data_IF_437313008048
#
_entry.id   IF_437313008048
#
_cell.length_a   1.000
_cell.length_b   1.000
_cell.length_c   1.000
_cell.angle_alpha   90.00
_cell.angle_beta   90.00
_cell.angle_gamma   90.00
#
_symmetry.space_group_name_H-M   'P 1'
#
loop_
_entity.id
_entity.type
_entity.pdbx_description
1 polymer ?
#
# COMPACT_ATOMS: atom_id res chain seq x y z
N UNK A 1 30.42 -23.72 13.17
CA UNK A 1 30.12 -23.52 12.19
C UNK A 1 28.28 -24.10 11.72
N UNK A 2 27.46 -23.04 11.11
CA UNK A 2 25.75 -23.84 11.22
C UNK A 2 25.31 -23.73 12.02
N UNK A 3 24.74 -23.01 13.26
CA UNK A 3 23.30 -22.79 14.12
C UNK A 3 22.83 -22.08 14.10
N UNK A 4 22.48 -20.58 13.83
CA UNK A 4 21.88 -19.74 13.65
C UNK A 4 20.80 -19.35 12.61
N UNK A 5 20.67 -20.52 11.53
CA UNK A 5 19.98 -20.66 10.45
C UNK A 5 18.26 -21.01 10.56
N UNK A 6 18.07 -21.67 11.73
CA UNK A 6 17.01 -22.25 12.23
C UNK A 6 16.11 -21.85 12.91
N UNK A 7 16.12 -19.92 13.09
CA UNK A 7 14.89 -19.32 14.45
C UNK A 7 13.82 -18.43 13.19
N UNK A 8 13.87 -18.52 12.09
CA UNK A 8 13.09 -17.38 11.25
C UNK A 8 12.10 -18.06 11.09
N UNK A 9 11.41 -19.25 10.33
CA UNK A 9 10.50 -19.86 10.17
C UNK A 9 9.66 -20.72 11.20
N UNK A 10 9.26 -19.82 12.37
CA UNK A 10 8.33 -20.35 13.56
C UNK A 10 6.94 -19.21 13.77
N UNK A 11 6.83 -18.58 13.07
CA UNK A 11 5.81 -17.11 13.48
C UNK A 11 4.85 -16.76 12.15
N UNK A 12 4.23 -18.11 11.74
CA UNK A 12 3.08 -17.77 10.80
C UNK A 12 1.86 -19.00 10.51
N UNK A 13 1.44 -19.14 12.17
CA UNK A 13 0.67 -20.29 12.26
C UNK A 13 -0.20 -19.86 14.15
N UNK A 14 -0.48 -19.09 14.00
CA UNK A 14 -1.79 -18.30 14.60
C UNK A 14 -3.00 -18.33 13.89
N UNK A 15 -4.06 -19.08 13.23
CA UNK A 15 -4.90 -18.97 12.70
C UNK A 15 -5.85 -18.74 13.81
N UNK A 16 -6.40 -17.24 13.57
CA UNK A 16 -7.39 -16.96 14.59
C UNK A 16 -8.63 -16.81 13.89
N UNK A 17 -9.50 -17.66 14.46
CA UNK A 17 -10.89 -18.10 13.89
C UNK A 17 -11.56 -16.45 13.66
N UNK A 18 -11.39 -16.43 12.39
CA UNK A 18 -12.28 -14.92 12.11
C UNK A 18 -13.38 -15.64 12.11
N UNK A 19 -14.83 -14.70 13.45
CA UNK A 19 -15.94 -15.18 13.08
C UNK A 19 -16.57 -14.45 11.85
N UNK A 20 -17.04 -15.46 11.16
CA UNK A 20 -17.30 -15.18 9.80
C UNK A 20 -18.79 -14.78 9.56
N UNK A 21 -19.28 -13.76 8.95
CA UNK A 21 -20.40 -13.06 9.03
C UNK A 21 -21.04 -13.55 8.20
N UNK A 22 -22.81 -13.11 8.80
CA UNK A 22 -23.51 -13.58 7.81
C UNK A 22 -23.87 -13.08 6.20
N UNK A 23 -24.16 -13.87 5.16
CA UNK A 23 -23.74 -13.78 4.01
C UNK A 23 -25.44 -13.50 3.67
N UNK A 24 -25.99 -12.82 4.21
CA UNK A 24 -27.39 -11.82 3.78
C UNK A 24 -27.24 -10.79 3.08
N UNK A 25 -26.23 -9.97 2.81
CA UNK A 25 -26.14 -9.29 1.76
C UNK A 25 -26.56 -9.45 0.43
N UNK A 26 -27.04 -8.75 -0.40
CA UNK A 26 -27.99 -9.10 -1.79
C UNK A 26 -27.59 -7.92 -2.68
N UNK A 27 -26.95 -8.23 -4.35
CA UNK A 27 -25.98 -7.70 -5.19
C UNK A 27 -26.78 -8.36 -6.22
N UNK A 28 -27.69 -7.08 -7.22
CA UNK A 28 -28.56 -7.94 -8.38
C UNK A 28 -27.42 -6.31 -9.06
N UNK A 29 -26.99 -8.01 -10.43
CA UNK A 29 -26.72 -6.96 -11.95
C UNK A 29 -27.12 -6.13 -12.33
N UNK A 30 -26.78 -5.93 -13.61
CA UNK A 30 -27.27 -5.01 -14.66
C UNK A 30 -28.08 -6.07 -15.48
N UNK A 31 -27.48 -7.14 -15.77
CA UNK A 31 -28.20 -8.25 -16.68
C UNK A 31 -29.56 -9.07 -15.90
N UNK A 32 -30.31 -8.59 -14.88
CA UNK A 32 -30.86 -8.85 -13.69
C UNK A 32 -30.64 -9.97 -12.92
N UNK A 33 -29.03 -10.50 -12.71
CA UNK A 33 -28.94 -11.47 -12.02
C UNK A 33 -28.71 -10.86 -10.66
N UNK A 34 -28.88 -11.82 -9.71
CA UNK A 34 -29.48 -11.90 -7.89
C UNK A 34 -28.14 -12.94 -7.21
N UNK A 35 -27.57 -12.13 -6.62
CA UNK A 35 -26.49 -12.62 -5.65
C UNK A 35 -26.73 -12.32 -4.18
N UNK A 36 -26.81 -13.36 -3.49
CA UNK A 36 -26.78 -13.32 -2.11
C UNK A 36 -25.32 -13.99 -1.75
N UNK A 37 -24.49 -12.99 -0.91
CA UNK A 37 -23.51 -13.08 -0.48
C UNK A 37 -23.14 -12.14 0.14
N UNK A 38 -21.75 -12.21 1.00
CA UNK A 38 -20.96 -11.21 2.04
C UNK A 38 -20.39 -10.37 0.83
N UNK A 39 -20.66 -8.76 1.24
CA UNK A 39 -19.67 -7.86 0.34
C UNK A 39 -18.76 -7.68 1.69
N UNK A 40 -17.19 -7.82 0.70
CA UNK A 40 -16.30 -7.67 1.26
C UNK A 40 -15.54 -6.44 1.40
N UNK A 41 -15.95 -5.69 0.30
CA UNK A 41 -15.50 -4.48 0.24
C UNK A 41 -15.46 -3.96 -1.64
N UNK A 42 -15.55 -2.73 -1.67
CA UNK A 42 -15.00 -2.56 -2.99
C UNK A 42 -13.80 -1.51 -3.16
N UNK A 43 -12.67 -1.87 -4.02
CA UNK A 43 -11.78 -1.23 -3.95
C UNK A 43 -11.39 -1.29 -5.86
N UNK A 44 -10.83 0.11 -6.16
CA UNK A 44 -10.04 -0.33 -7.71
C UNK A 44 -11.01 -0.36 -8.99
N UNK A 45 -12.57 -0.37 -8.52
CA UNK A 45 -14.01 -0.61 -9.07
C UNK A 45 -14.03 -2.01 -9.18
N UNK A 46 -13.89 -2.51 -8.06
CA UNK A 46 -13.97 -4.03 -7.90
C UNK A 46 -14.90 -4.09 -6.66
N UNK A 47 -15.86 -4.51 -6.83
CA UNK A 47 -16.52 -5.44 -5.78
C UNK A 47 -16.25 -6.63 -5.07
N UNK A 48 -15.52 -6.82 -4.33
CA UNK A 48 -15.29 -7.97 -3.43
C UNK A 48 -16.46 -8.61 -2.44
N UNK A 49 -16.66 -9.99 -2.84
CA UNK A 49 -18.00 -10.78 -2.19
C UNK A 49 -17.63 -12.18 -2.02
N UNK A 50 -18.00 -12.27 -1.05
CA UNK A 50 -17.90 -14.25 -0.59
C UNK A 50 -19.56 -14.54 -0.95
N UNK A 51 -19.69 -15.84 -1.29
CA UNK A 51 -20.86 -16.59 -1.89
C UNK A 51 -21.18 -17.51 -0.76
N UNK A 52 -21.92 -18.25 -0.33
CA UNK A 52 -21.80 -19.13 0.45
C UNK A 52 -21.30 -21.16 -0.28
N UNK A 53 -21.80 -21.09 -1.30
CA UNK A 53 -21.19 -22.17 -2.16
C UNK A 53 -19.34 -21.64 -2.83
N UNK A 54 -18.97 -20.88 -2.89
CA UNK A 54 -18.10 -20.97 -3.73
C UNK A 54 -16.65 -20.44 -2.57
N UNK A 55 -15.97 -21.30 -2.73
CA UNK A 55 -14.27 -21.25 -1.95
C UNK A 55 -13.69 -19.64 -1.31
N UNK A 56 -13.71 -19.08 -2.73
CA UNK A 56 -12.75 -17.88 -3.09
C UNK A 56 -13.83 -16.95 -2.71
N UNK A 57 -12.87 -15.56 -2.59
CA UNK A 57 -14.13 -14.39 -2.63
C UNK A 57 -13.83 -14.18 -4.42
N UNK A 58 -14.90 -13.72 -4.94
CA UNK A 58 -15.32 -13.04 -6.46
C UNK A 58 -15.02 -11.86 -6.42
N UNK A 59 -14.58 -11.08 -7.57
CA UNK A 59 -14.19 -10.31 -8.13
C UNK A 59 -15.49 -9.91 -8.82
N UNK A 60 -16.01 -8.53 -8.74
CA UNK A 60 -17.46 -8.05 -9.21
C UNK A 60 -17.28 -7.06 -9.64
N UNK A 61 -17.34 -7.04 -11.27
CA UNK A 61 -17.16 -5.28 -11.63
C UNK A 61 -18.07 -4.27 -11.38
N UNK A 62 -17.53 -3.57 -10.75
CA UNK A 62 -18.57 -2.12 -9.92
C UNK A 62 -19.79 -1.56 -10.72
N UNK A 63 -19.33 -1.33 -11.95
CA UNK A 63 -19.80 -0.82 -13.12
C UNK A 63 -21.05 -1.74 -13.39
N UNK A 64 -21.07 -2.62 -13.71
CA UNK A 64 -22.17 -3.75 -13.85
C UNK A 64 -23.01 -4.12 -12.45
N UNK A 65 -22.76 -3.94 -11.42
CA UNK A 65 -23.77 -3.72 -10.46
C UNK A 65 -25.10 -2.63 -10.46
N UNK A 66 -26.23 -3.42 -10.39
CA UNK A 66 -27.18 -2.23 -10.19
C UNK A 66 -27.77 -2.28 -9.19
N UNK A 67 -27.96 -2.94 -7.95
CA UNK A 67 -28.66 -2.62 -6.85
C UNK A 67 -27.45 -3.46 -5.68
N UNK A 68 -27.74 -2.73 -4.73
CA UNK A 68 -26.95 -3.50 -3.39
C UNK A 68 -27.85 -3.28 -2.75
N UNK A 69 -27.78 -4.09 -1.13
CA UNK A 69 -28.62 -4.06 0.07
C UNK A 69 -27.37 -4.82 0.69
N UNK A 70 -27.46 -4.18 1.81
CA UNK A 70 -26.40 -4.51 3.06
C UNK A 70 -26.82 -3.79 4.63
N UNK A 71 -27.36 -4.64 5.32
CA UNK A 71 -27.48 -4.50 6.52
C UNK A 71 -26.43 -4.01 7.64
N UNK A 72 -25.47 -4.60 7.04
CA UNK A 72 -24.08 -4.63 7.69
C UNK A 72 -23.26 -3.00 7.77
N UNK A 73 -22.48 -2.65 8.50
CA UNK A 73 -21.96 -1.57 8.51
C UNK A 73 -20.25 -1.43 7.53
N UNK A 74 -20.45 -0.40 6.83
CA UNK A 74 -18.80 -0.22 6.50
C UNK A 74 -18.81 1.78 6.31
N UNK A 75 -17.77 1.64 5.90
CA UNK A 75 -16.81 3.21 5.41
C UNK A 75 -16.86 3.23 4.30
N UNK A 76 -18.09 3.78 3.57
CA UNK A 76 -17.85 4.91 2.66
C UNK A 76 -16.82 5.81 2.01
N UNK A 77 -16.30 5.84 1.04
CA UNK A 77 -15.36 6.94 0.75
C UNK A 77 -15.38 7.04 -0.87
N UNK A 78 -15.29 8.61 -0.79
CA UNK A 78 -16.06 9.16 -1.85
C UNK A 78 -15.24 10.11 -2.94
N UNK A 79 -14.83 10.39 -3.81
CA UNK A 79 -13.89 10.99 -4.51
C UNK A 79 -13.78 12.03 -4.17
N UNK A 80 -14.47 13.00 -3.64
CA UNK A 80 -13.86 14.22 -2.67
C UNK A 80 -13.03 14.14 -1.38
N UNK A 81 -12.63 12.83 -1.06
CA UNK A 81 -12.48 12.62 0.67
C UNK A 81 -13.43 12.90 1.46
N UNK A 82 -14.72 12.82 1.29
CA UNK A 82 -15.76 12.39 2.36
C UNK A 82 -15.99 10.99 2.50
N UNK A 83 -15.75 10.61 3.90
CA UNK A 83 -16.23 9.58 4.56
C UNK A 83 -17.91 9.33 5.36
N UNK A 84 -18.13 8.31 5.17
CA UNK A 84 -19.45 8.25 5.37
C UNK A 84 -19.72 6.70 5.77
N UNK A 85 -20.37 6.45 7.35
CA UNK A 85 -20.42 5.16 8.21
C UNK A 85 -21.80 4.66 7.98
N UNK A 86 -22.18 3.78 7.34
CA UNK A 86 -23.33 2.85 7.76
C UNK A 86 -23.63 1.59 7.17
N UNK A 87 -24.92 1.67 6.88
CA UNK A 87 -25.61 0.04 6.23
C UNK A 87 -25.78 0.73 4.76
N UNK A 88 -25.69 0.17 3.46
CA UNK A 88 -25.95 0.25 2.30
C UNK A 88 -27.39 0.00 1.96
N UNK A 89 -27.69 0.49 1.04
CA UNK A 89 -29.17 0.45 0.43
C UNK A 89 -28.92 0.96 -1.10
N UNK A 90 -29.62 0.64 -2.15
CA UNK A 90 -29.92 1.23 -3.49
C UNK A 90 -31.44 1.63 -3.38
N UNK A 91 -31.61 3.11 -3.39
CA UNK A 91 -33.18 3.42 -3.13
C UNK A 91 -33.99 3.57 -5.15
N UNK A 92 -35.18 2.69 -5.02
CA UNK A 92 -35.42 2.96 -5.86
C UNK A 92 -35.38 4.13 -7.13
N UNK A 93 -34.48 4.05 -8.37
CA UNK A 93 -34.15 5.25 -9.19
C UNK A 93 -34.92 5.36 -10.18
N UNK A 94 -35.61 6.54 -10.49
CA UNK A 94 -36.12 6.55 -11.77
C UNK A 94 -35.14 6.42 -13.08
N UNK A 95 -35.98 5.59 -14.11
CA UNK A 95 -35.15 5.42 -15.17
C UNK A 95 -34.21 6.59 -16.21
N UNK A 96 -33.24 6.10 -15.93
CA UNK A 96 -32.37 7.28 -16.76
C UNK A 96 -31.26 8.33 -16.00
N UNK A 97 -31.89 8.01 -14.66
CA UNK A 97 -30.70 8.61 -13.87
C UNK A 97 -29.48 7.28 -13.25
N UNK A 98 -28.43 8.13 -12.65
CA UNK A 98 -27.40 7.64 -11.95
C UNK A 98 -28.07 6.96 -11.25
N UNK A 99 -27.24 5.77 -10.96
CA UNK A 99 -27.28 4.83 -9.77
C UNK A 99 -27.04 5.65 -8.72
N UNK A 100 -27.73 5.10 -7.49
CA UNK A 100 -27.55 6.15 -6.35
C UNK A 100 -27.09 5.01 -5.07
N UNK A 101 -26.64 5.07 -4.33
CA UNK A 101 -26.34 4.22 -3.16
C UNK A 101 -26.78 5.15 -1.95
N UNK A 102 -27.74 4.94 -1.03
CA UNK A 102 -27.81 4.90 0.42
C UNK A 102 -27.43 4.64 1.62
N UNK A 103 -26.86 5.61 2.00
CA UNK A 103 -25.38 4.85 3.13
C UNK A 103 -26.62 5.68 4.45
N UNK A 104 -26.93 4.54 5.07
CA UNK A 104 -28.05 4.91 6.24
C UNK A 104 -26.91 4.58 7.63
N UNK A 105 -26.91 5.62 8.42
CA UNK A 105 -26.39 5.87 9.47
C UNK A 105 -27.18 6.50 10.56
N UNK A 106 -27.91 5.00 11.31
CA UNK A 106 -28.41 4.98 12.52
C UNK A 106 -28.06 6.06 13.93
N UNK A 107 -28.55 7.23 14.32
CA UNK A 107 -29.88 7.77 13.43
C UNK A 107 -30.39 8.57 12.69
N UNK A 108 -29.48 9.36 12.10
CA UNK A 108 -29.16 10.39 11.48
C UNK A 108 -30.10 9.28 10.00
N UNK A 109 -30.17 11.10 8.85
CA UNK A 109 -31.05 10.65 7.89
C UNK A 109 -30.22 10.28 6.66
N UNK A 110 -30.68 9.18 6.24
CA UNK A 110 -29.73 8.58 4.74
C UNK A 110 -29.39 9.44 3.79
N UNK A 111 -28.11 9.31 3.75
CA UNK A 111 -27.19 10.05 2.69
C UNK A 111 -26.97 9.27 1.05
N UNK A 112 -27.63 10.13 0.50
CA UNK A 112 -27.71 9.49 -1.16
C UNK A 112 -26.37 10.01 -1.54
N UNK A 113 -25.71 9.09 -2.32
CA UNK A 113 -24.76 8.96 -2.80
C UNK A 113 -24.79 8.78 -4.71
N UNK A 114 -24.17 9.38 -5.38
CA UNK A 114 -23.89 9.00 -6.64
C UNK A 114 -22.91 7.69 -6.29
N UNK A 115 -23.00 6.87 -7.17
CA UNK A 115 -22.65 5.43 -7.25
C UNK A 115 -21.48 5.72 -7.97
N UNK A 116 -20.96 6.82 -8.89
CA UNK A 116 -19.75 6.89 -10.01
C UNK A 116 -18.91 7.80 -8.92
N UNK A 117 -19.04 7.94 -8.03
CA UNK A 117 -18.64 9.02 -6.95
C UNK A 117 -18.08 8.08 -5.76
N UNK A 118 -18.32 7.11 -5.34
CA UNK A 118 -17.55 5.70 -4.52
C UNK A 118 -16.52 5.45 -5.13
N UNK A 119 -15.49 5.27 -4.64
CA UNK A 119 -13.95 5.13 -4.52
C UNK A 119 -13.86 3.66 -3.75
N UNK A 120 -14.56 3.73 -2.51
CA UNK A 120 -13.98 2.64 -1.65
C UNK A 120 -15.29 2.57 -1.07
N UNK A 121 -15.12 1.08 -0.45
CA UNK A 121 -16.10 0.59 0.49
C UNK A 121 -15.06 -0.64 1.33
N UNK A 122 -15.46 -0.24 2.71
CA UNK A 122 -14.67 -0.97 3.41
C UNK A 122 -15.46 -1.76 4.49
N UNK A 123 -15.54 -2.98 5.13
CA UNK A 123 -16.32 -3.13 5.84
C UNK A 123 -15.77 -3.02 7.14
N UNK A 124 -16.69 -1.85 8.08
CA UNK A 124 -16.68 -1.73 9.64
C UNK A 124 -16.72 -2.81 10.38
N UNK A 125 -15.74 -2.96 11.07
CA UNK A 125 -15.60 -3.77 12.68
C UNK A 125 -15.35 -3.65 13.82
N UNK A 126 -16.12 -3.61 14.71
CA UNK A 126 -15.82 -3.30 16.20
C UNK A 126 -14.42 -4.19 16.63
N UNK A 127 -13.85 -5.13 15.73
CA UNK A 127 -13.13 -5.95 15.90
C UNK A 127 -11.73 -5.25 15.25
N UNK A 128 -10.89 -4.33 15.71
CA UNK A 128 -9.92 -4.08 15.21
C UNK A 128 -8.79 -4.79 14.06
N UNK A 129 -8.58 -6.34 14.22
CA UNK A 129 -7.79 -7.09 13.75
C UNK A 129 -8.07 -6.87 12.47
N UNK A 130 -9.64 -6.76 12.38
CA UNK A 130 -10.15 -7.11 10.81
C UNK A 130 -10.21 -5.42 10.30
N UNK A 131 -9.27 -4.70 10.63
CA UNK A 131 -9.24 -3.53 9.78
C UNK A 131 -7.58 -3.67 8.88
N UNK A 132 -7.08 -4.64 9.36
CA UNK A 132 -5.35 -5.01 8.84
C UNK A 132 -5.58 -5.82 7.47
N UNK A 133 -4.83 -5.09 6.51
CA UNK A 133 -4.85 -5.53 5.36
C UNK A 133 -3.08 -5.47 5.17
N UNK A 134 -2.79 -6.96 4.36
CA UNK A 134 -1.41 -6.10 3.42
C UNK A 134 -0.79 -7.30 2.69
N UNK A 135 -0.11 -7.49 2.21
CA UNK A 135 1.17 -8.03 1.14
C UNK A 135 2.24 -8.52 1.63
N UNK A 136 2.43 -9.94 1.05
CA UNK A 136 3.62 -10.38 1.36
C UNK A 136 4.57 -10.87 -0.27
N UNK A 137 5.70 -9.98 -0.09
CA UNK A 137 6.67 -10.42 -1.76
C UNK A 137 7.45 -11.57 -1.80
N UNK A 138 7.97 -12.41 -2.48
CA UNK A 138 8.86 -13.34 -2.26
C UNK A 138 9.59 -12.83 -3.66
N UNK A 139 10.81 -12.57 -4.09
CA UNK A 139 11.28 -12.69 -5.37
C UNK A 139 12.95 -13.44 -4.74
N UNK A 140 12.98 -13.59 -6.14
CA UNK A 140 14.64 -14.11 -6.11
C UNK A 140 14.99 -14.25 -7.62
N UNK A 141 16.13 -14.16 -7.68
CA UNK A 141 16.72 -13.46 -9.10
C UNK A 141 18.34 -14.20 -9.10
N UNK A 142 18.36 -15.30 -10.23
CA UNK A 142 19.90 -16.09 -10.39
C UNK A 142 20.30 -16.13 -11.90
N UNK A 143 21.83 -15.31 -11.65
CA UNK A 143 22.31 -15.09 -12.99
C UNK A 143 24.14 -16.14 -12.90
N UNK A 144 23.89 -17.29 -13.34
CA UNK A 144 24.73 -18.11 -13.69
C UNK A 144 25.66 -17.25 -14.43
N UNK A 145 26.15 -16.55 -14.95
CA UNK A 145 27.49 -16.06 -15.55
C UNK A 145 28.52 -15.18 -15.02
N UNK A 146 28.10 -14.88 -13.38
CA UNK A 146 28.29 -14.52 -12.53
C UNK A 146 28.18 -14.69 -11.30
N UNK A 147 27.71 -16.11 -11.42
CA UNK A 147 26.82 -16.38 -10.14
C UNK A 147 26.12 -15.86 -9.22
N UNK A 148 25.59 -15.19 -9.56
CA UNK A 148 25.00 -14.05 -8.35
C UNK A 148 23.63 -14.51 -8.14
N UNK A 149 23.43 -14.46 -6.99
CA UNK A 149 21.99 -14.76 -6.25
C UNK A 149 21.47 -13.86 -5.86
N UNK A 150 20.38 -13.63 -5.97
CA UNK A 150 19.54 -12.12 -4.97
C UNK A 150 17.86 -12.60 -4.46
N UNK A 151 18.27 -12.40 -3.46
CA UNK A 151 16.95 -13.26 -2.76
C UNK A 151 16.35 -11.54 -2.18
N UNK A 152 14.94 -11.59 -2.11
CA UNK A 152 14.12 -10.18 -2.04
C UNK A 152 12.73 -10.88 -0.95
N UNK A 153 12.73 -10.30 0.02
CA UNK A 153 11.74 -10.54 0.88
C UNK A 153 11.04 -8.50 0.77
N UNK A 154 9.59 -8.32 0.92
CA UNK A 154 8.58 -7.74 1.31
C UNK A 154 7.87 -7.72 1.34
N UNK A 155 7.53 -7.17 2.66
CA UNK A 155 5.89 -6.72 3.34
C UNK A 155 5.12 -5.36 4.07
N UNK A 156 3.97 -5.23 3.12
CA UNK A 156 3.01 -4.60 3.89
C UNK A 156 2.12 -4.85 4.00
N UNK A 157 1.91 -3.85 5.45
CA UNK A 157 1.00 -4.02 6.62
C UNK A 157 0.34 -2.48 6.98
N UNK A 158 -0.87 -3.04 6.21
CA UNK A 158 -1.94 -1.36 6.79
C UNK A 158 -3.22 -1.40 7.54
N UNK A 159 -3.09 -0.13 8.33
CA UNK A 159 -4.26 -0.49 9.01
C UNK A 159 -5.46 1.20 8.58
N UNK A 160 -6.62 0.71 8.66
CA UNK A 160 -7.13 1.52 7.72
C UNK A 160 -8.82 2.07 8.89
N UNK A 161 -8.68 3.12 9.53
CA UNK A 161 -9.66 3.75 10.22
C UNK A 161 -10.68 4.86 9.51
N UNK A 162 -11.53 5.85 9.95
CA UNK A 162 -12.52 6.60 9.55
C UNK A 162 -12.12 7.75 8.46
N UNK A 163 -10.87 8.38 9.67
CA UNK A 163 -10.25 9.45 9.24
C UNK A 163 -8.80 9.74 9.25
N UNK A 164 -8.29 8.08 9.57
CA UNK A 164 -6.71 8.08 9.61
C UNK A 164 -6.47 6.76 9.41
N UNK A 165 -4.98 6.77 9.25
CA UNK A 165 -4.25 4.80 8.49
C UNK A 165 -3.19 5.17 8.76
N UNK A 166 -2.36 4.10 9.28
CA UNK A 166 -1.13 3.94 9.57
C UNK A 166 -0.74 2.74 8.55
N UNK A 167 0.44 2.74 8.07
CA UNK A 167 1.19 1.68 7.42
C UNK A 167 2.15 1.20 7.99
N UNK A 168 2.88 0.33 7.41
CA UNK A 168 4.14 -0.96 7.86
C UNK A 168 4.91 -1.00 6.42
N UNK A 169 5.92 -0.58 6.45
CA UNK A 169 6.68 -1.62 4.87
C UNK A 169 8.13 -1.91 5.50
N UNK A 170 8.49 -3.16 5.36
CA UNK A 170 9.32 -3.66 5.24
C UNK A 170 10.62 -4.36 4.04
N UNK A 171 10.99 -4.05 3.35
CA UNK A 171 12.11 -5.25 2.88
C UNK A 171 12.98 -5.40 2.77
N UNK A 172 13.94 -6.20 2.49
CA UNK A 172 15.21 -6.86 2.71
C UNK A 172 15.60 -7.73 1.37
N UNK A 173 16.77 -7.04 0.79
CA UNK A 173 17.68 -7.87 -0.35
C UNK A 173 18.53 -7.72 0.18
N UNK A 174 19.07 -9.51 -0.56
CA UNK A 174 20.15 -10.03 -0.11
C UNK A 174 20.46 -10.37 -1.83
N UNK A 175 22.27 -9.65 -2.03
CA UNK A 175 22.39 -10.37 -3.51
C UNK A 175 24.16 -10.67 -3.09
N UNK A 176 24.33 -12.40 -3.69
CA UNK A 176 25.85 -12.41 -3.34
C UNK A 176 26.31 -13.06 -4.52
N UNK A 177 27.79 -12.66 -4.86
CA UNK A 177 28.38 -12.98 -6.21
C UNK A 177 29.39 -13.60 -5.98
N UNK A 178 29.97 -14.45 -7.13
CA UNK A 178 31.05 -15.04 -7.03
C UNK A 178 32.26 -13.94 -6.93
N UNK A 179 33.56 -14.43 -5.97
CA UNK A 179 34.19 -13.43 -5.44
C UNK A 179 34.16 -12.27 -4.66
N UNK A 180 32.80 -11.54 -4.42
CA UNK A 180 32.66 -10.29 -4.15
C UNK A 180 31.86 -10.36 -2.31
N UNK A 181 32.03 -9.35 -1.70
CA UNK A 181 31.53 -9.36 -0.73
C UNK A 181 29.42 -9.36 -0.98
N UNK A 182 29.04 -10.15 0.09
CA UNK A 182 27.74 -9.94 0.34
C UNK A 182 26.76 -8.90 0.13
N UNK A 183 25.94 -8.44 -0.76
CA UNK A 183 24.94 -6.97 -0.61
C UNK A 183 23.99 -7.26 0.07
N UNK A 184 23.83 -6.39 1.14
CA UNK A 184 22.59 -6.13 1.89
C UNK A 184 21.81 -4.72 1.63
N UNK A 185 20.11 -4.88 1.72
CA UNK A 185 19.65 -4.10 2.22
C UNK A 185 18.68 -3.92 2.87
N UNK A 186 18.29 -3.35 3.63
CA UNK A 186 17.40 -3.34 4.48
C UNK A 186 16.86 -2.23 4.74
N UNK A 187 15.10 -2.13 4.71
CA UNK A 187 14.31 -1.03 4.83
C UNK A 187 13.02 -1.19 5.69
N UNK A 188 12.89 -0.07 6.51
CA UNK A 188 11.77 -0.12 6.99
C UNK A 188 10.69 1.16 7.08
N UNK A 189 10.04 1.20 6.92
CA UNK A 189 8.92 2.41 6.60
C UNK A 189 7.71 2.60 7.56
N UNK A 190 7.48 3.14 8.18
CA UNK A 190 6.43 3.63 9.23
C UNK A 190 5.81 5.27 8.47
N UNK A 191 4.48 4.95 8.39
CA UNK A 191 3.54 5.82 7.75
C UNK A 191 2.25 5.78 8.17
N UNK A 192 1.90 7.45 8.73
CA UNK A 192 0.93 7.73 9.39
C UNK A 192 0.02 8.34 8.18
N UNK A 193 -1.21 8.80 8.17
CA UNK A 193 -1.75 10.09 7.84
C UNK A 193 -3.12 9.82 8.29
N UNK A 194 -3.65 11.43 8.35
CA UNK A 194 -4.85 12.22 8.87
C UNK A 194 -5.53 12.62 7.53
N UNK A 195 -6.89 12.14 7.17
CA UNK A 195 -7.62 12.69 6.34
C UNK A 195 -8.48 13.37 6.77
N UNK A 196 -8.10 15.16 6.06
CA UNK A 196 -8.97 16.30 6.10
C UNK A 196 -10.36 15.92 5.22
N UNK A 197 -11.61 16.69 6.11
CA UNK A 197 -13.09 16.72 5.84
C UNK A 197 -13.16 17.40 4.37
N UNK A 198 -12.36 17.87 3.55
CA UNK A 198 -12.50 18.90 2.74
C UNK A 198 -11.19 18.81 1.64
N UNK A 199 -11.87 18.31 0.32
CA UNK A 199 -10.92 18.46 -1.10
C UNK A 199 -10.05 17.55 -1.19
N UNK A 200 -9.71 16.42 -0.36
CA UNK A 200 -9.01 15.28 -0.32
C UNK A 200 -7.32 16.31 -0.05
N UNK A 201 -7.29 17.01 0.65
CA UNK A 201 -6.05 17.30 1.55
C UNK A 201 -5.85 16.05 3.19
N UNK A 202 -4.72 16.21 3.01
CA UNK A 202 -4.17 15.30 4.43
C UNK A 202 -3.03 15.52 4.59
N UNK A 203 -2.91 15.05 6.60
CA UNK A 203 -1.15 15.32 6.99
C UNK A 203 -0.65 14.02 6.92
N UNK A 204 0.05 13.87 6.65
CA UNK A 204 0.96 12.92 6.74
C UNK A 204 2.47 13.04 7.68
N UNK A 205 2.87 11.98 7.94
CA UNK A 205 4.12 11.70 8.89
C UNK A 205 4.96 10.53 8.02
N UNK A 206 6.46 10.20 8.45
CA UNK A 206 6.90 9.42 7.38
C UNK A 206 8.59 9.23 8.69
N UNK A 207 7.93 7.74 9.12
CA UNK A 207 9.70 7.01 9.94
C UNK A 207 10.46 6.05 9.32
N UNK A 208 11.64 6.34 8.24
CA UNK A 208 11.87 5.58 8.01
C UNK A 208 13.67 5.12 7.95
N UNK A 209 13.69 3.89 8.12
CA UNK A 209 14.87 3.08 8.90
C UNK A 209 15.60 2.07 7.74
N UNK A 210 17.11 2.69 7.32
CA UNK A 210 17.82 1.96 5.95
C UNK A 210 18.77 1.78 6.60
N UNK A 211 19.11 0.92 6.24
CA UNK A 211 20.45 -0.15 5.83
C UNK A 211 21.09 -0.37 4.81
N UNK A 212 22.45 -0.14 3.54
CA UNK A 212 22.58 -0.25 2.66
C UNK A 212 24.00 -0.69 2.91
N UNK A 213 24.43 -1.69 2.32
CA UNK A 213 25.77 -1.79 2.30
C UNK A 213 26.26 -1.54 0.70
N UNK A 214 25.89 -1.41 -0.43
CA UNK A 214 25.92 -0.13 -1.43
C UNK A 214 26.49 1.64 -1.40
N UNK A 215 25.63 1.84 -0.30
CA UNK A 215 25.77 2.81 0.15
C UNK A 215 26.81 3.57 0.75
N UNK A 216 26.97 2.39 1.41
CA UNK A 216 27.67 2.51 2.90
C UNK A 216 27.01 2.96 4.46
N UNK A 217 26.03 2.71 4.18
CA UNK A 217 24.99 2.90 5.44
C UNK A 217 24.85 2.01 6.28
N UNK A 218 25.37 1.99 7.36
CA UNK A 218 25.33 1.34 8.69
C UNK A 218 23.74 1.54 9.16
N UNK A 219 23.25 2.61 9.43
CA UNK A 219 22.15 3.23 9.84
C UNK A 219 21.60 4.57 8.95
N UNK A 220 20.65 4.99 8.34
CA UNK A 220 19.87 5.75 8.06
C UNK A 220 18.50 6.02 8.83
N UNK A 221 18.27 6.88 9.94
CA UNK A 221 17.23 6.93 10.67
C UNK A 221 16.80 8.49 9.97
N UNK A 222 15.52 8.90 9.68
CA UNK A 222 14.65 9.64 8.92
C UNK A 222 13.50 9.98 9.48
N UNK A 223 12.93 11.35 10.11
CA UNK A 223 11.54 11.62 10.76
C UNK A 223 11.12 12.54 9.34
N UNK A 224 9.69 12.31 8.48
CA UNK A 224 9.10 13.32 7.95
C UNK A 224 8.09 13.81 8.56
N UNK A 225 7.30 15.21 7.58
CA UNK A 225 5.87 15.30 7.85
C UNK A 225 5.82 16.31 7.12
N UNK A 226 4.42 16.29 6.75
CA UNK A 226 4.12 17.41 5.67
C UNK A 226 2.38 17.34 5.35
N UNK A 227 2.09 18.10 3.96
CA UNK A 227 0.54 18.39 4.14
C UNK A 227 0.38 17.66 2.45
N UNK A 228 -0.83 16.90 2.27
CA UNK A 228 -0.85 16.30 0.66
C UNK A 228 -2.21 16.94 0.37
N UNK A 229 -2.31 16.42 -0.87
CA UNK A 229 -3.55 16.31 -1.67
C UNK A 229 -3.43 15.61 -2.50
N UNK A 230 -4.38 14.27 -2.64
CA UNK A 230 -5.60 13.43 -3.88
C UNK A 230 -5.68 14.35 -4.53
N UNK A 231 -5.07 14.89 -5.90
CA UNK A 231 -5.53 14.83 -6.83
C UNK A 231 -6.12 14.42 -7.56
N UNK A 232 -6.10 13.04 -8.11
CA UNK A 232 -7.22 12.08 -8.75
C UNK A 232 -7.37 11.21 -7.94
N UNK A 233 -8.56 10.68 -7.34
CA UNK A 233 -9.08 9.79 -6.43
C UNK A 233 -10.39 8.79 -7.02
N UNK A 234 -10.19 7.85 -7.96
CA UNK A 234 -11.35 7.24 -8.88
C UNK A 234 -10.84 5.79 -8.37
N UNK A 235 -11.80 5.08 -9.01
CA UNK A 235 -11.60 3.53 -9.12
C UNK A 235 -10.75 3.09 -9.25
N UNK A 236 -10.53 3.66 -10.57
CA UNK A 236 -9.66 3.30 -11.54
C UNK A 236 -8.31 4.33 -11.30
N UNK A 237 -7.95 4.86 -10.60
CA UNK A 237 -6.47 5.77 -10.65
C UNK A 237 -6.87 6.71 -9.45
N UNK A 238 -5.42 6.86 -8.69
CA UNK A 238 -5.42 7.58 -7.68
C UNK A 238 -4.18 7.85 -8.05
N UNK A 239 -3.86 9.73 -8.14
CA UNK A 239 -2.57 10.57 -7.89
C UNK A 239 -2.83 11.21 -6.62
N UNK A 240 -1.38 11.86 -5.75
CA UNK A 240 -1.44 12.36 -4.34
C UNK A 240 0.04 13.23 -4.77
N UNK A 241 0.05 14.25 -4.66
CA UNK A 241 1.52 15.18 -4.21
C UNK A 241 1.47 15.73 -2.34
N UNK A 242 2.52 15.73 -1.67
CA UNK A 242 2.75 16.23 -1.13
C UNK A 242 3.99 17.25 -0.45
N UNK A 243 3.97 17.76 0.45
CA UNK A 243 5.41 18.63 0.48
C UNK A 243 5.46 18.45 1.89
N UNK A 244 6.54 18.94 2.97
CA UNK A 244 6.70 19.38 3.99
C UNK A 244 7.85 19.04 4.35
N UNK A 245 9.28 18.60 5.65
CA UNK A 245 9.99 18.59 5.73
C UNK A 245 10.55 16.83 6.09
N UNK A 246 11.83 16.90 6.19
CA UNK A 246 12.57 15.13 6.75
C UNK A 246 13.81 15.91 7.33
N UNK A 247 13.62 15.17 8.37
CA UNK A 247 15.30 15.48 9.09
C UNK A 247 15.70 13.96 8.90
N UNK A 248 17.34 13.71 8.77
CA UNK A 248 18.23 12.73 8.73
C UNK A 248 18.75 12.57 9.71
N UNK A 249 19.29 11.13 10.25
CA UNK A 249 20.66 11.20 10.71
C UNK A 249 21.30 9.83 10.07
N UNK A 250 22.24 10.05 9.63
CA UNK A 250 23.21 9.23 8.65
C UNK A 250 24.61 8.32 9.49
N UNK A 251 24.26 7.29 9.78
CA UNK A 251 25.92 6.56 10.21
C UNK A 251 26.30 5.55 9.34
N UNK A 252 27.40 5.39 9.06
CA UNK A 252 28.20 5.08 8.11
C UNK A 252 29.44 4.13 8.48
N UNK A 253 29.52 3.21 7.31
CA UNK A 253 30.42 1.95 8.04
C UNK A 253 31.51 2.42 8.39
N UNK A 254 31.98 1.91 9.55
CA UNK A 254 33.34 2.19 9.80
C UNK A 254 34.45 2.46 9.13
N UNK A 255 34.44 1.11 8.12
CA UNK A 255 35.79 0.86 7.35
C UNK A 255 36.24 2.72 6.48
N UNK A 256 35.57 3.68 7.09
CA UNK A 256 36.21 4.81 6.45
C UNK A 256 36.33 5.63 7.43
N UNK A 257 37.66 5.83 7.32
CA UNK A 257 37.64 7.31 8.21
C UNK A 257 36.99 8.42 9.17
N UNK A 258 36.59 8.65 10.39
CA UNK A 258 36.15 8.35 11.81
C UNK A 258 34.09 8.14 11.04
N UNK A 259 33.70 6.83 10.87
CA UNK A 259 32.53 7.23 10.44
C UNK A 259 31.50 8.36 11.01
N UNK A 260 31.45 9.43 10.06
CA UNK A 260 30.65 10.38 10.21
C UNK A 260 29.53 10.56 10.62
N UNK A 261 28.68 10.71 12.24
CA UNK A 261 27.21 10.64 11.60
C UNK A 261 26.86 12.41 10.85
N UNK A 262 26.52 12.28 9.59
CA UNK A 262 25.87 13.06 9.38
C UNK A 262 23.93 13.47 9.59
N UNK A 263 23.91 14.32 9.66
CA UNK A 263 22.82 15.24 9.91
C UNK A 263 22.16 15.98 9.14
N UNK A 264 21.29 15.69 8.08
CA UNK A 264 20.43 16.46 6.78
C UNK A 264 19.31 17.06 7.54
N UNK A 265 18.35 17.96 7.34
CA UNK A 265 17.60 18.81 7.00
C UNK A 265 17.31 18.96 5.49
N UNK A 266 16.08 18.87 5.23
CA UNK A 266 15.39 18.58 3.97
C UNK A 266 14.49 19.24 3.22
N UNK A 267 13.71 19.79 2.71
CA UNK A 267 12.63 19.89 2.21
C UNK A 267 12.05 18.50 1.10
N UNK A 268 10.85 17.84 1.71
CA UNK A 268 10.20 16.92 0.95
C UNK A 268 9.27 17.42 0.37
N UNK A 269 9.07 16.83 -0.80
CA UNK A 269 8.46 16.61 -2.16
C UNK A 269 8.22 15.39 -2.56
N UNK A 270 7.08 15.53 -2.75
CA UNK A 270 6.69 13.75 -3.08
C UNK A 270 5.32 13.51 -3.95
N UNK A 271 5.49 12.29 -4.41
CA UNK A 271 4.50 12.00 -5.41
C UNK A 271 3.61 10.58 -5.25
N UNK A 272 2.99 10.04 -5.75
CA UNK A 272 1.88 8.92 -5.57
C UNK A 272 1.55 8.84 -6.45
N UNK A 273 1.18 7.89 -7.46
CA UNK A 273 0.38 7.10 -8.93
C UNK A 273 -0.03 5.75 -8.70
N UNK A 274 -0.93 5.28 -8.52
CA UNK A 274 -1.43 4.14 -8.51
C UNK A 274 -2.58 3.81 -9.77
N UNK A 275 -2.66 2.84 -10.33
CA UNK A 275 -3.03 2.32 -12.35
C UNK A 275 -3.78 1.29 -11.50
N UNK A 276 -4.76 1.20 -11.70
CA UNK A 276 -5.67 -0.19 -11.42
C UNK A 276 -6.61 -0.45 -12.99
N UNK A 277 -6.72 -2.01 -13.28
CA UNK A 277 -7.42 -2.44 -14.17
C UNK A 277 -8.05 -3.61 -13.63
N UNK A 278 -9.24 -2.94 -13.53
CA UNK A 278 -10.25 -4.20 -12.94
C UNK A 278 -9.74 -5.64 -12.27
N UNK A 279 -9.39 -6.00 -11.04
CA UNK A 279 -8.78 -6.66 -10.45
C UNK A 279 -7.92 -7.71 -11.56
N UNK A 280 -6.90 -6.96 -11.79
CA UNK A 280 -6.00 -7.78 -13.24
C UNK A 280 -4.36 -7.27 -12.87
N UNK A 281 -4.36 -6.02 -12.92
CA UNK A 281 -3.31 -5.06 -12.80
C UNK A 281 -3.45 -4.03 -12.23
N UNK A 282 -2.08 -3.74 -11.39
CA UNK A 282 -1.64 -2.83 -10.74
C UNK A 282 -0.64 -2.14 -10.86
N UNK A 283 -0.41 -0.70 -11.43
CA UNK A 283 1.23 -0.14 -11.30
C UNK A 283 1.02 1.10 -10.00
N UNK A 284 1.95 0.77 -9.48
CA UNK A 284 2.42 1.82 -8.01
C UNK A 284 3.57 2.32 -8.36
N UNK A 285 3.51 3.60 -8.31
CA UNK A 285 4.72 4.40 -8.61
C UNK A 285 5.09 5.65 -7.33
N UNK A 286 6.44 6.00 -6.35
CA UNK A 286 5.87 6.89 -6.04
C UNK A 286 7.52 7.71 -5.94
N UNK A 287 6.95 8.60 -5.85
CA UNK A 287 9.12 9.13 -6.08
C UNK A 287 8.94 10.94 -4.88
N UNK A 288 10.17 10.38 -4.61
CA UNK A 288 10.25 11.65 -3.66
C UNK A 288 12.09 12.59 -3.78
N UNK A 289 11.32 13.77 -3.96
CA UNK A 289 12.65 14.58 -3.80
C UNK A 289 13.04 15.06 -2.52
N UNK A 290 13.73 15.17 -1.99
CA UNK A 290 14.21 16.02 -0.87
C UNK A 290 15.49 16.84 -1.17
N UNK A 291 15.51 18.37 -1.40
CA UNK A 291 17.00 19.09 -1.44
C UNK A 291 17.21 18.94 0.48
N UNK A 292 18.52 19.00 0.47
CA UNK A 292 18.54 19.74 1.81
C UNK A 292 19.15 21.04 2.14
N UNK A 293 18.63 21.22 3.22
CA UNK A 293 18.51 22.88 3.53
C UNK A 293 19.54 22.72 4.70
N UNK A 294 20.30 22.13 5.03
CA UNK A 294 21.13 22.00 5.95
C UNK A 294 22.38 22.01 5.12
N UNK A 295 22.36 21.33 3.99
CA UNK A 295 23.94 21.35 3.13
C UNK A 295 23.40 21.61 1.71
N UNK A 296 23.26 23.04 1.18
CA UNK A 296 23.08 23.22 -0.37
C UNK A 296 23.25 22.98 -1.16
N UNK A 297 22.69 22.77 -2.02
CA UNK A 297 22.84 21.87 -3.44
C UNK A 297 23.32 20.58 -3.60
N UNK A 298 22.94 19.84 -1.81
CA UNK A 298 22.73 18.37 -2.24
C UNK A 298 21.22 17.62 -2.48
N UNK A 299 20.99 17.06 -2.99
CA UNK A 299 19.05 16.33 -2.75
C UNK A 299 19.40 14.74 -3.16
N UNK A 300 18.74 14.19 -2.60
CA UNK A 300 18.43 13.01 -2.19
C UNK A 300 17.11 12.96 -3.27
N UNK A 301 17.24 11.35 -3.78
CA UNK A 301 15.58 11.20 -4.90
C UNK A 301 15.83 10.15 -4.35
N UNK A 302 14.57 9.62 -4.45
CA UNK A 302 13.93 7.89 -4.05
C UNK A 302 12.96 7.88 -4.90
N UNK A 303 13.23 6.50 -5.71
CA UNK A 303 12.16 6.29 -6.17
C UNK A 303 11.75 4.75 -6.37
N UNK A 304 10.59 4.35 -6.54
CA UNK A 304 9.52 3.23 -6.04
C UNK A 304 8.52 2.94 -7.52
N UNK A 305 8.84 1.79 -7.88
CA UNK A 305 7.77 1.69 -9.40
C UNK A 305 7.63 -0.39 -8.81
N UNK A 306 6.05 -0.58 -8.42
CA UNK A 306 5.38 -1.92 -8.83
C UNK A 306 4.89 -2.15 -9.59
N UNK A 307 4.89 -3.25 -10.52
CA UNK A 307 3.61 -3.80 -11.17
C UNK A 307 3.23 -5.22 -10.85
N UNK A 308 2.06 -5.21 -10.39
CA UNK A 308 1.23 -6.22 -10.02
C UNK A 308 0.38 -6.81 -11.07
N UNK A 309 0.53 -8.27 -11.59
CA UNK A 309 -0.40 -9.20 -11.94
C UNK A 309 -1.04 -10.51 -11.36
N UNK A 310 -2.49 -9.84 -11.23
CA UNK A 310 -3.13 -10.97 -10.69
C UNK A 310 -3.19 -12.74 -11.17
N UNK A 311 -2.37 -13.53 -10.60
CA UNK A 311 -2.54 -14.97 -11.25
C UNK A 311 -3.82 -15.81 -11.29
N UNK A 312 -3.81 -15.88 -9.47
CA UNK A 312 -5.06 -16.74 -9.12
C UNK A 312 -5.67 -16.03 -7.71
N UNK A 313 -6.66 -16.40 -7.36
CA UNK A 313 -7.02 -15.80 -5.81
C UNK A 313 -6.25 -14.51 -5.18
N UNK A 314 -5.59 -14.98 -4.05
CA UNK A 314 -5.08 -13.62 -3.78
C UNK A 314 -3.05 -14.15 -3.68
N UNK A 315 -2.86 -14.57 -4.64
CA UNK A 315 -1.47 -14.58 -5.75
C UNK A 315 -1.70 -13.73 -7.07
N UNK A 316 -0.25 -12.74 -6.49
CA UNK A 316 -0.02 -12.15 -7.74
C UNK A 316 1.02 -12.55 -8.38
N UNK A 317 1.36 -12.37 -9.34
CA UNK A 317 3.33 -11.61 -10.06
C UNK A 317 3.22 -10.75 -9.96
N UNK A 318 4.44 -9.98 -9.76
CA UNK A 318 4.93 -9.03 -9.66
C UNK A 318 6.52 -9.10 -10.18
N UNK A 319 6.01 -7.22 -10.70
CA UNK A 319 8.00 -6.87 -10.85
C UNK A 319 8.05 -5.79 -10.41
N UNK A 320 9.35 -5.47 -9.16
CA UNK A 320 9.19 -4.17 -8.69
C UNK A 320 10.59 -3.49 -9.33
N UNK A 321 10.80 -1.92 -9.07
CA UNK A 321 12.00 -1.65 -8.91
C UNK A 321 12.39 -0.44 -8.34
N UNK A 322 13.96 0.03 -7.39
CA UNK A 322 14.06 1.00 -6.73
C UNK A 322 15.12 1.61 -6.92
N UNK A 323 14.98 3.00 -6.91
CA UNK A 323 16.55 3.64 -7.38
C UNK A 323 16.56 4.84 -6.17
N UNK A 324 17.73 4.94 -5.34
CA UNK A 324 17.96 6.08 -4.41
C UNK A 324 19.13 6.62 -5.17
N UNK A 325 19.38 7.99 -5.08
CA UNK A 325 20.01 8.99 -5.37
C UNK A 325 20.60 9.84 -4.59
N UNK A 326 22.04 9.52 -4.25
CA UNK A 326 22.33 11.24 -3.68
C UNK A 326 23.56 11.37 -4.40
N UNK A 327 23.86 13.01 -4.78
CA UNK A 327 24.37 13.39 -5.61
C UNK A 327 25.77 14.07 -5.10
N UNK A 328 25.90 13.80 -3.67
CA UNK A 328 27.07 14.02 -2.67
C UNK A 328 27.10 13.31 -1.43
N UNK A 329 27.22 11.67 -1.97
CA UNK A 329 27.50 10.61 -1.15
C UNK A 329 29.06 10.85 -0.58
N UNK A 330 29.14 10.25 0.72
CA UNK A 330 30.52 10.08 1.04
C UNK A 330 31.51 9.67 0.31
N UNK A 331 33.08 9.62 0.57
CA UNK A 331 34.09 9.27 -0.37
C UNK A 331 33.79 8.42 -0.37
N UNK A 332 34.13 7.36 -1.74
CA UNK A 332 34.43 6.24 -1.76
C UNK A 332 32.70 5.09 -1.49
N UNK A 333 31.61 6.00 -1.79
CA UNK A 333 30.36 5.07 -2.38
C UNK A 333 29.80 5.75 -3.45
N UNK A 334 28.48 4.98 -3.60
CA UNK A 334 28.20 5.17 -5.03
C UNK A 334 26.89 6.14 -4.88
N UNK A 335 26.95 6.97 -6.11
CA UNK A 335 25.81 7.86 -6.07
C UNK A 335 24.37 7.54 -6.01
N UNK A 336 24.56 6.29 -6.13
CA UNK A 336 23.10 5.84 -7.14
C UNK A 336 23.07 4.07 -6.10
N UNK A 337 21.88 4.05 -5.90
CA UNK A 337 21.61 2.51 -5.83
C UNK A 337 20.08 2.46 -6.00
N UNK A 338 20.52 1.59 -7.52
CA UNK A 338 19.02 0.42 -7.84
C UNK A 338 19.10 -0.91 -7.66
N UNK A 339 18.03 -1.63 -8.28
CA UNK A 339 17.59 -2.99 -8.28
C UNK A 339 15.89 -2.88 -8.95
N UNK A 340 16.27 -3.89 -9.65
CA UNK A 340 14.92 -4.81 -10.18
C UNK A 340 15.07 -6.19 -9.39
N UNK A 341 13.72 -6.03 -9.17
CA UNK A 341 13.26 -7.97 -8.73
C UNK A 341 12.01 -8.41 -9.14
N UNK A 342 11.56 -9.46 -9.42
CA UNK A 342 10.58 -10.25 -9.74
C UNK A 342 10.35 -11.57 -8.77
N UNK A 343 8.60 -11.52 -8.81
CA UNK A 343 8.53 -12.60 -7.44
C UNK A 343 7.10 -12.70 -7.68
N UNK A 344 6.65 -13.50 -6.57
CA UNK A 344 5.17 -13.88 -6.21
C UNK A 344 4.79 -12.75 -5.26
N UNK A 345 3.67 -12.42 -4.78
CA UNK A 345 3.09 -11.94 -3.83
C UNK A 345 2.00 -12.56 -3.41
N UNK A 346 1.27 -12.34 -1.82
CA UNK A 346 0.42 -12.63 -1.53
C UNK A 346 -0.26 -11.95 -0.85
N UNK A 347 -1.59 -11.84 -0.96
CA UNK A 347 -2.15 -10.51 -0.24
C UNK A 347 -3.05 -11.13 0.75
N UNK A 348 -3.33 -10.70 2.25
CA UNK A 348 -4.54 -10.39 2.71
C UNK A 348 -4.82 -9.75 3.45
N UNK A 349 -5.87 -9.85 4.34
CA UNK A 349 -6.93 -9.12 4.85
C UNK A 349 -8.33 -9.33 4.23
N UNK A 350 -9.03 -8.51 4.23
CA UNK A 350 -10.03 -8.53 3.93
C UNK A 350 -10.56 -8.26 2.15
N UNK A 351 -9.65 -8.95 1.62
CA UNK A 351 -9.84 -9.14 0.11
C UNK A 351 -10.61 -10.16 -0.35
#
# INVERSE_FOLDING_TARGET
MNRKLGLLFAIVSTVFPLAAREKSDVIVMKNGDKITCEVKGLRSDTLYVKVDYILNTISVDWNKVDHIDSKQLFLVRTQDGSVYRGSLSTPATPAGRPLQIEVLEAPEKPVVLDRGKVVNVDQTSTNAWQRFNGEVDLGFNFTKGNETSQYSLATDLNYVEEHWSAGTAFSSNLSSSAGASVSTRNELTLSAQKDLRWNNWYYTGVADFLQSSVLGVQLQTMFGGGVGRNVVNTGASFFSVYGGFAWQRINYQQTIQPGPTEQVTSALLGTQVNLFRFDRTTLALRANVLPALSDPGRILFNFNAAYYVKLWGKLKWNCSFYTNLDNRPPPGFATSDYGATTGISVSFGNH
#
